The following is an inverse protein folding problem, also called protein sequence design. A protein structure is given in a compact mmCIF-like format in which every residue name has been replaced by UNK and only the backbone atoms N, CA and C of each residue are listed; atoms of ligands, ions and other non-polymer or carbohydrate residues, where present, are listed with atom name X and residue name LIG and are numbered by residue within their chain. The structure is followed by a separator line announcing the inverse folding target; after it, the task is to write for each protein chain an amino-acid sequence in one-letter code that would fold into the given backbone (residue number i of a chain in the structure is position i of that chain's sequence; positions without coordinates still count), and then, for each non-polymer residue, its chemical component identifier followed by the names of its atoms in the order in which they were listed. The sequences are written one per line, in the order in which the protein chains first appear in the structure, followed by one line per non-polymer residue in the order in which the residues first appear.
data_IF_626261807380
#
_entry.id   IF_626261807380
#
_cell.length_a   1.000
_cell.length_b   1.000
_cell.length_c   1.000
_cell.angle_alpha   90.00
_cell.angle_beta   90.00
_cell.angle_gamma   90.00
#
_symmetry.space_group_name_H-M   'P 1'
#
loop_
_entity.id
_entity.type
_entity.pdbx_description
1 polymer ?
#
# COMPACT_ATOMS: atom_id res chain seq x y z
N UNK A 1 4.20 -0.36 -29.88
CA UNK A 1 2.86 -0.12 -29.17
C UNK A 1 2.43 -0.82 -27.95
N UNK A 2 3.01 -1.44 -27.10
CA UNK A 2 2.55 -2.20 -26.29
C UNK A 2 2.72 -1.64 -24.78
N UNK A 3 3.22 -0.35 -24.95
CA UNK A 3 3.33 0.34 -23.28
C UNK A 3 2.49 1.09 -22.61
N UNK A 4 1.64 1.64 -23.97
CA UNK A 4 0.45 2.36 -23.82
C UNK A 4 -0.93 2.00 -23.02
N UNK A 5 -0.94 1.06 -23.14
CA UNK A 5 -1.75 0.21 -23.06
C UNK A 5 -2.17 -0.22 -20.95
N UNK A 6 -1.21 -0.37 -20.93
CA UNK A 6 -0.58 -1.11 -19.31
C UNK A 6 -0.64 -0.01 -18.73
N UNK A 7 -0.34 1.12 -19.29
CA UNK A 7 0.05 2.52 -18.65
C UNK A 7 -1.09 3.26 -18.15
N UNK A 8 -2.47 3.35 -19.00
CA UNK A 8 -3.67 3.59 -18.84
C UNK A 8 -4.82 2.39 -17.59
N UNK A 9 -4.68 1.81 -17.59
CA UNK A 9 -5.21 0.50 -16.74
C UNK A 9 -4.46 0.34 -15.53
N UNK A 10 -3.18 0.88 -14.99
CA UNK A 10 -2.11 1.02 -13.84
C UNK A 10 -2.96 2.03 -13.76
N UNK A 11 -3.07 3.67 -14.06
CA UNK A 11 -2.89 4.84 -13.88
C UNK A 11 -4.35 5.12 -12.89
N UNK A 12 -5.44 4.59 -14.28
CA UNK A 12 -6.85 4.62 -13.83
C UNK A 12 -7.21 3.93 -12.30
N UNK A 13 -6.17 2.44 -12.03
CA UNK A 13 -6.49 1.56 -11.25
C UNK A 13 -5.54 2.36 -9.57
N UNK A 14 -4.08 3.00 -10.21
CA UNK A 14 -3.43 2.90 -9.25
C UNK A 14 -3.52 4.33 -8.51
N UNK A 15 -4.35 5.09 -8.87
CA UNK A 15 -4.74 6.55 -7.93
C UNK A 15 -6.05 5.99 -7.28
N UNK A 16 -6.76 4.99 -7.37
CA UNK A 16 -7.44 4.13 -6.97
C UNK A 16 -7.25 3.28 -5.67
N UNK A 17 -6.53 2.38 -6.47
CA UNK A 17 -5.63 1.73 -5.43
C UNK A 17 -4.57 2.39 -4.37
N UNK A 18 -4.07 3.40 -4.64
CA UNK A 18 -3.14 4.18 -3.39
C UNK A 18 -4.10 4.83 -2.41
N UNK A 19 -5.72 5.31 -3.03
CA UNK A 19 -6.06 5.78 -2.21
C UNK A 19 -6.69 4.98 -1.14
N UNK A 20 -6.77 3.54 -1.26
CA UNK A 20 -7.57 2.74 -0.58
C UNK A 20 -6.36 2.57 -0.02
N UNK A 21 -4.99 2.13 -0.37
CA UNK A 21 -4.34 1.58 0.77
C UNK A 21 -3.78 3.16 1.99
N UNK A 22 -3.94 3.69 1.39
CA UNK A 22 -3.96 4.95 2.66
C UNK A 22 -4.54 5.28 2.85
N UNK A 23 -5.83 4.90 3.06
CA UNK A 23 -7.62 4.92 4.09
C UNK A 23 -7.00 3.78 4.90
N UNK A 24 -6.72 2.32 4.19
CA UNK A 24 -6.61 1.13 5.15
C UNK A 24 -5.10 1.60 6.08
N UNK A 25 -4.09 2.30 5.88
CA UNK A 25 -3.25 2.73 6.72
C UNK A 25 -3.94 3.49 8.05
N UNK A 26 -4.75 4.57 7.26
CA UNK A 26 -5.34 5.24 8.31
C UNK A 26 -5.46 5.12 9.22
N UNK A 27 -6.45 3.67 9.11
CA UNK A 27 -8.07 2.85 9.67
C UNK A 27 -7.02 2.24 11.21
N UNK A 28 -5.92 1.29 10.13
CA UNK A 28 -5.24 0.47 11.07
C UNK A 28 -4.39 0.85 12.15
N UNK A 29 -3.68 2.53 11.40
CA UNK A 29 -3.34 3.12 12.57
C UNK A 29 -4.35 3.92 13.95
N UNK A 30 -5.31 4.48 13.47
CA UNK A 30 -6.31 4.73 14.17
C UNK A 30 -6.88 3.47 15.02
N UNK A 31 -6.84 1.75 14.39
CA UNK A 31 -7.47 1.15 15.33
C UNK A 31 -6.88 0.87 16.58
N UNK A 32 -5.01 0.95 16.26
CA UNK A 32 -4.02 0.47 17.03
C UNK A 32 -3.74 1.50 18.08
N UNK A 33 -3.53 2.75 17.64
CA UNK A 33 -4.02 3.98 18.68
C UNK A 33 -5.15 3.91 19.39
N UNK A 34 -6.47 3.41 19.74
CA UNK A 34 -7.37 3.47 20.42
C UNK A 34 -6.95 1.83 21.40
N UNK A 35 -6.25 0.68 21.04
CA UNK A 35 -5.66 -0.36 21.49
C UNK A 35 -6.88 -1.64 21.22
N UNK A 36 -6.93 -1.22 19.90
CA UNK A 36 -8.08 -2.07 19.15
C UNK A 36 -7.59 -2.83 17.88
N UNK A 37 -7.27 -4.13 17.93
CA UNK A 37 -7.03 -4.86 16.74
C UNK A 37 -7.47 -4.63 15.41
N UNK A 38 -7.21 -3.89 14.63
CA UNK A 38 -7.27 -4.35 12.76
C UNK A 38 -7.62 -5.28 12.46
N UNK A 39 -8.97 -5.74 12.26
CA UNK A 39 -9.47 -6.96 12.19
C UNK A 39 -9.14 -7.26 10.28
N UNK A 40 -9.49 -6.43 9.64
CA UNK A 40 -9.01 -6.69 7.48
C UNK A 40 -7.61 -6.00 7.55
N UNK A 41 -6.81 -6.54 8.17
CA UNK A 41 -5.26 -6.59 8.20
C UNK A 41 -5.24 -7.62 6.59
N UNK A 42 -5.83 -8.09 6.50
CA UNK A 42 -5.61 -9.56 5.04
C UNK A 42 -6.04 -8.66 3.81
N UNK A 43 -6.73 -7.64 3.68
CA UNK A 43 -7.26 -6.69 2.81
C UNK A 43 -6.06 -5.53 2.01
N UNK A 44 -5.40 -5.30 3.85
CA UNK A 44 -5.03 -4.72 3.55
C UNK A 44 -3.22 -5.42 3.27
N UNK A 45 -3.15 -6.64 3.26
CA UNK A 45 -2.01 -7.31 2.20
C UNK A 45 -1.92 -7.82 1.14
N UNK A 46 -3.28 -7.48 0.82
CA UNK A 46 -3.74 -8.07 -0.52
C UNK A 46 -3.26 -6.33 -1.31
N UNK A 47 -3.39 -5.55 -0.68
CA UNK A 47 -3.16 -4.12 -1.66
C UNK A 47 -2.18 -3.92 -1.43
N UNK A 48 -0.94 -4.30 -0.62
CA UNK A 48 0.57 -4.28 -0.28
C UNK A 48 1.37 -4.73 -1.53
N UNK A 49 0.65 -6.79 -1.10
CA UNK A 49 1.17 -7.27 -2.51
C UNK A 49 1.05 -6.63 -4.07
N UNK A 50 -0.38 -5.96 -4.59
CA UNK A 50 -0.31 -5.29 -5.61
C UNK A 50 0.72 -4.44 -5.81
N UNK A 51 1.17 -3.74 -4.95
CA UNK A 51 2.40 -2.67 -5.33
C UNK A 51 3.25 -3.54 -5.32
N UNK A 52 3.68 -4.34 -4.37
CA UNK A 52 5.17 -4.86 -4.37
C UNK A 52 5.11 -5.54 -5.57
N UNK A 53 3.84 -6.50 -6.12
CA UNK A 53 3.84 -6.90 -7.49
C UNK A 53 4.21 -6.39 -9.02
N UNK A 54 3.68 -5.31 -8.59
CA UNK A 54 3.53 -3.64 -9.77
C UNK A 54 4.53 -3.05 -9.68
N UNK A 55 5.91 -2.90 -8.83
CA UNK A 55 7.16 -2.54 -8.63
C UNK A 55 7.67 -3.48 -9.26
N UNK A 56 7.57 -4.78 -9.12
CA UNK A 56 8.39 -6.03 -9.44
C UNK A 56 8.61 -5.98 -11.30
N UNK A 57 7.04 -5.71 -11.59
CA UNK A 57 7.34 -5.93 -13.59
C UNK A 57 7.55 -4.31 -14.17
N UNK A 58 7.84 -3.69 -12.86
CA UNK A 58 8.12 -2.05 -13.58
C UNK A 58 7.36 -1.44 -14.26
N UNK A 59 5.67 -1.90 -13.73
CA UNK A 59 4.14 -1.15 -14.09
C UNK A 59 4.25 0.22 -13.16
N UNK A 60 4.93 -0.28 -12.08
CA UNK A 60 4.70 0.95 -10.52
C UNK A 60 6.18 1.52 -10.32
N UNK A 61 6.88 3.02 -10.44
CA UNK A 61 7.51 3.63 -9.83
C UNK A 61 7.30 3.39 -8.50
N UNK A 62 8.64 3.23 -8.45
CA UNK A 62 8.83 4.03 -6.11
C UNK A 62 8.04 5.26 -5.69
N UNK A 63 8.69 6.44 -7.06
CA UNK A 63 7.65 7.72 -6.78
C UNK A 63 6.25 7.49 -6.73
N UNK A 64 5.52 7.00 -7.05
CA UNK A 64 3.74 6.73 -7.22
C UNK A 64 3.76 5.91 -5.98
N UNK A 65 4.92 4.80 -5.32
CA UNK A 65 4.15 3.81 -4.06
C UNK A 65 4.18 4.74 -3.32
N UNK A 66 5.15 5.72 -3.27
CA UNK A 66 5.36 6.86 -2.16
C UNK A 66 4.27 7.45 -2.00
N UNK A 67 3.39 8.17 -3.03
CA UNK A 67 2.54 8.91 -3.05
C UNK A 67 1.58 8.29 -2.52
N UNK A 68 1.72 6.58 -2.68
CA UNK A 68 0.43 6.09 -1.57
C UNK A 68 0.40 6.60 -0.05
N UNK A 69 1.37 6.63 0.79
CA UNK A 69 1.78 7.38 2.03
C UNK A 69 2.69 6.17 2.88
N UNK A 70 3.25 5.32 2.10
CA UNK A 70 3.82 4.08 2.19
C UNK A 70 5.50 4.54 2.17
N UNK A 71 5.75 4.43 2.97
CA UNK A 71 7.50 4.70 2.99
C UNK A 71 8.48 3.17 2.30
N UNK A 72 9.73 3.12 2.11
CA UNK A 72 10.10 2.52 1.16
C UNK A 72 10.62 1.59 2.44
N UNK A 73 10.86 1.88 3.70
CA UNK A 73 11.37 0.68 4.57
C UNK A 73 10.30 0.16 4.56
N UNK A 74 9.15 0.38 4.71
CA UNK A 74 7.52 -0.34 4.88
C UNK A 74 7.09 -1.32 3.86
N UNK A 75 7.52 -0.35 2.96
CA UNK A 75 7.48 -1.33 1.88
C UNK A 75 8.38 -2.36 1.50
N UNK A 76 9.31 -2.82 1.84
CA UNK A 76 10.21 -3.87 2.32
C UNK A 76 10.13 -4.44 3.19
N UNK A 77 9.45 -4.37 4.39
CA UNK A 77 8.74 -4.95 5.72
C UNK A 77 7.68 -5.86 4.34
N UNK A 78 7.30 -6.17 4.02
CA UNK A 78 6.11 -6.58 2.96
C UNK A 78 5.32 -7.33 3.53
N UNK A 79 4.80 -6.96 4.83
CA UNK A 79 4.08 -7.25 6.06
C UNK A 79 3.10 -6.30 6.64
N UNK A 80 1.84 -5.86 6.20
CA UNK A 80 1.02 -4.72 6.51
C UNK A 80 0.67 -4.61 8.23
N UNK A 81 0.60 -6.12 8.71
CA UNK A 81 0.74 -5.83 10.30
C UNK A 81 1.73 -5.30 10.94
N UNK A 82 2.88 -5.77 10.24
CA UNK A 82 4.05 -4.97 10.46
C UNK A 82 4.47 -3.50 10.48
N UNK A 83 4.04 -2.82 9.50
CA UNK A 83 4.00 -1.74 9.02
C UNK A 83 3.10 -1.08 9.62
N UNK A 84 2.02 -1.22 10.33
CA UNK A 84 0.45 -1.02 10.75
C UNK A 84 1.48 -1.04 12.24
N UNK A 85 2.31 -2.11 13.28
CA UNK A 85 2.89 -2.04 14.57
C UNK A 85 3.89 -1.21 14.69
N UNK A 86 4.60 -0.99 13.15
CA UNK A 86 6.01 -0.02 13.24
C UNK A 86 4.97 1.58 13.53
N UNK A 87 4.32 2.00 12.59
CA UNK A 87 3.62 3.61 12.80
C UNK A 87 2.96 3.55 14.50
N UNK A 88 2.46 2.24 14.92
CA UNK A 88 1.68 2.54 16.31
C UNK A 88 2.65 2.60 17.47
N UNK A 89 4.20 2.15 17.42
CA UNK A 89 5.14 2.10 18.37
C UNK A 89 5.83 4.05 17.86
N UNK A 90 5.90 4.55 16.63
CA UNK A 90 6.02 5.86 16.75
C UNK A 90 5.70 7.06 17.40
#
# INVERSE_FOLDING_TARGET
MRYAAVDTFFLSGLQDASARLNAFLNKAAQATLVGNTFDDAATGQGLLNFFLRGMACGAITEQEVLATGITLDELRSRSFVRIVNNRAKQ
#
